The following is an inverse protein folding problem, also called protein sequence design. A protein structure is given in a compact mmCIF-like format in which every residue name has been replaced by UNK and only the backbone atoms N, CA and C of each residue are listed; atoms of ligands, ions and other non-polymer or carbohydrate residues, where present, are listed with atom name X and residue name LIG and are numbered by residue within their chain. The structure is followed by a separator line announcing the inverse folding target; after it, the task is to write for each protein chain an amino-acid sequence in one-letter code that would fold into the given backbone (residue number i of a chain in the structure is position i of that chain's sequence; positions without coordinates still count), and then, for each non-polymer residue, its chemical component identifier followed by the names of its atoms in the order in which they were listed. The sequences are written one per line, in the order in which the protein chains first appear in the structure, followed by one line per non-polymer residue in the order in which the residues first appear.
data_IF_569211928337
#
_entry.id   IF_569211928337
#
_cell.length_a   1.000
_cell.length_b   1.000
_cell.length_c   1.000
_cell.angle_alpha   90.00
_cell.angle_beta   90.00
_cell.angle_gamma   90.00
#
_symmetry.space_group_name_H-M   'P 1'
#
loop_
_entity.id
_entity.type
_entity.pdbx_description
1 polymer ?
#
# COMPACT_ATOMS: atom_id res chain seq x y z
N UNK A 1 -23.95 5.00 7.04
CA UNK A 1 -23.26 4.91 6.24
C UNK A 1 -22.68 3.24 5.55
N UNK A 2 -23.34 3.00 4.38
CA UNK A 2 -23.23 1.17 4.42
C UNK A 2 -21.93 1.21 3.58
N UNK A 3 -21.25 0.25 4.51
CA UNK A 3 -20.41 -0.23 3.65
C UNK A 3 -19.84 -0.97 2.62
N UNK A 4 -18.59 -0.74 2.02
CA UNK A 4 -18.53 -1.14 0.40
C UNK A 4 -18.78 -2.66 0.40
N UNK A 5 -19.52 -3.23 -0.54
CA UNK A 5 -19.34 -4.36 -0.67
C UNK A 5 -18.42 -5.06 -1.23
N UNK A 6 -17.63 -6.25 -0.19
CA UNK A 6 -16.26 -6.87 -0.25
C UNK A 6 -16.63 -7.86 -1.11
N UNK A 7 -15.69 -8.34 -2.30
CA UNK A 7 -15.81 -9.42 -3.06
C UNK A 7 -15.90 -10.78 -3.42
N UNK A 8 -16.82 -11.67 -2.94
CA UNK A 8 -16.98 -12.77 -2.86
C UNK A 8 -16.05 -14.09 -4.45
N UNK A 9 -15.36 -12.55 -4.83
CA UNK A 9 -14.55 -13.21 -6.07
C UNK A 9 -13.67 -12.53 -6.25
N UNK A 10 -12.13 -12.91 -7.69
CA UNK A 10 -11.49 -12.01 -8.05
C UNK A 10 -12.11 -10.54 -8.45
N UNK A 11 -12.08 -9.67 -7.36
CA UNK A 11 -12.71 -8.16 -8.38
C UNK A 11 -11.52 -8.08 -9.55
N UNK A 12 -12.78 -7.88 -10.74
CA UNK A 12 -11.49 -7.61 -11.85
C UNK A 12 -11.67 -5.74 -12.55
N UNK A 13 -11.20 -5.04 -12.91
CA UNK A 13 -10.96 -3.44 -13.45
C UNK A 13 -12.34 -3.17 -13.82
N UNK A 14 -12.63 -2.12 -13.23
CA UNK A 14 -14.03 -1.03 -13.42
C UNK A 14 -14.97 -1.97 -12.80
N UNK A 15 -15.01 -2.83 -12.44
CA UNK A 15 -16.34 -3.94 -11.23
C UNK A 15 -16.90 -3.27 -10.38
N UNK A 16 -16.37 -1.69 -9.96
CA UNK A 16 -16.85 -1.09 -8.89
C UNK A 16 -16.67 -1.38 -7.49
N UNK A 17 -16.32 -2.61 -7.41
CA UNK A 17 -15.63 -3.27 -6.26
C UNK A 17 -14.50 -2.27 -5.57
N UNK A 18 -13.86 -2.73 -4.28
CA UNK A 18 -13.41 -2.16 -3.88
C UNK A 18 -11.70 -2.91 -3.66
N UNK A 19 -10.41 -2.42 -3.44
CA UNK A 19 -9.38 -3.86 -3.66
C UNK A 19 -8.86 -2.86 -2.00
N UNK A 20 -8.88 -4.62 -1.35
CA UNK A 20 -7.88 -4.61 0.12
C UNK A 20 -6.76 -4.85 -0.24
N UNK A 21 -5.79 -5.01 0.30
CA UNK A 21 -4.28 -5.12 0.81
C UNK A 21 -3.53 -5.49 2.41
N UNK A 22 -3.15 -6.34 2.72
CA UNK A 22 -2.41 -6.27 3.64
C UNK A 22 -0.88 -6.48 4.06
N UNK A 23 -0.45 -6.08 4.99
CA UNK A 23 1.10 -6.71 5.19
C UNK A 23 0.97 -7.21 6.04
N UNK A 24 1.45 -8.22 6.55
CA UNK A 24 1.59 -9.44 7.22
C UNK A 24 3.20 -9.30 7.90
N UNK A 25 3.26 -8.56 9.10
CA UNK A 25 4.76 -9.18 9.63
C UNK A 25 4.28 -9.72 11.02
N UNK A 26 5.22 -10.86 11.51
CA UNK A 26 5.19 -11.08 12.89
C UNK A 26 3.71 -11.94 12.60
N UNK A 27 3.09 -11.63 13.69
CA UNK A 27 1.54 -12.04 14.28
C UNK A 27 0.70 -10.74 14.30
N UNK A 28 1.45 -9.79 13.72
CA UNK A 28 0.56 -8.67 12.79
C UNK A 28 0.05 -7.91 11.50
N UNK A 29 -0.94 -7.58 11.47
CA UNK A 29 -1.99 -7.28 10.19
C UNK A 29 -2.19 -5.96 9.74
N UNK A 30 -1.66 -5.37 8.70
CA UNK A 30 -2.01 -3.83 8.64
C UNK A 30 -2.38 -3.88 6.93
N UNK A 31 -4.23 -3.75 7.61
CA UNK A 31 -4.87 -3.00 5.93
C UNK A 31 -4.72 -2.39 5.80
N UNK A 32 -4.86 -2.03 4.36
CA UNK A 32 -5.23 -0.98 3.23
C UNK A 32 -6.23 -1.10 2.45
N UNK A 33 -6.79 -0.05 1.94
CA UNK A 33 -8.53 -0.07 1.09
C UNK A 33 -7.94 0.66 0.05
N UNK A 34 -8.42 1.13 -1.22
CA UNK A 34 -8.20 1.84 -2.35
C UNK A 34 -9.46 3.22 -1.80
N UNK A 35 -9.25 4.27 -2.39
CA UNK A 35 -9.73 5.84 -2.18
C UNK A 35 -11.77 5.30 -1.94
N UNK A 36 -11.89 4.75 -3.10
CA UNK A 36 -13.64 5.01 -3.46
C UNK A 36 -14.61 4.46 -2.06
N UNK A 37 -13.54 3.95 -1.18
CA UNK A 37 -14.06 3.35 0.16
C UNK A 37 -14.30 4.03 0.98
N UNK A 38 -13.45 5.23 1.49
CA UNK A 38 -13.03 6.33 2.26
C UNK A 38 -13.93 7.68 2.39
N UNK A 39 -15.34 8.22 2.74
CA UNK A 39 -15.45 8.98 2.89
C UNK A 39 -14.83 10.21 4.04
N UNK A 40 -14.27 11.03 3.60
CA UNK A 40 -13.67 12.43 4.51
C UNK A 40 -12.36 12.42 4.34
N UNK A 41 -11.91 13.91 4.35
CA UNK A 41 -10.71 14.40 3.87
C UNK A 41 -9.15 14.63 4.71
N UNK A 42 -9.62 13.29 6.00
CA UNK A 42 -8.90 13.34 6.88
C UNK A 42 -7.32 12.52 6.13
N UNK A 43 -7.27 11.64 5.11
CA UNK A 43 -5.95 11.29 4.79
C UNK A 43 -5.47 11.91 3.21
N UNK A 44 -6.20 12.96 3.10
CA UNK A 44 -5.53 14.32 2.49
C UNK A 44 -4.40 14.72 3.17
N UNK A 45 -4.20 14.76 4.00
CA UNK A 45 -3.09 15.92 5.15
C UNK A 45 -1.69 14.91 5.25
N UNK A 46 -2.07 13.72 5.49
CA UNK A 46 -1.42 12.52 6.01
C UNK A 46 -0.53 12.27 4.89
N UNK A 47 -1.26 11.92 3.75
CA UNK A 47 -0.12 11.68 2.72
C UNK A 47 0.58 12.48 2.20
N UNK A 48 0.54 14.23 2.15
CA UNK A 48 1.38 14.98 1.71
C UNK A 48 2.96 15.04 2.81
N UNK A 49 2.38 14.70 3.76
CA UNK A 49 3.57 14.34 4.53
C UNK A 49 4.58 12.98 4.19
N UNK A 50 4.23 11.87 4.20
CA UNK A 50 4.58 10.86 3.74
C UNK A 50 5.06 10.99 1.76
N UNK A 51 4.50 12.13 1.16
CA UNK A 51 5.26 11.94 -0.07
C UNK A 51 6.08 13.10 0.35
N UNK A 52 6.88 14.21 1.03
CA UNK A 52 7.74 14.81 0.96
C UNK A 52 8.67 13.86 2.11
N UNK A 53 8.19 13.07 2.99
CA UNK A 53 9.35 12.52 3.15
C UNK A 53 9.69 11.36 1.96
N UNK A 54 8.88 10.36 1.28
CA UNK A 54 9.75 10.03 0.12
C UNK A 54 10.47 10.97 -0.76
N UNK A 55 9.75 12.13 -1.15
CA UNK A 55 10.63 13.19 -1.88
C UNK A 55 12.14 13.19 -1.36
N UNK A 56 11.62 13.45 -0.24
CA UNK A 56 13.53 13.70 0.52
C UNK A 56 14.35 12.83 0.33
N UNK A 57 14.08 11.37 0.11
CA UNK A 57 14.82 10.55 0.44
C UNK A 57 15.11 9.81 -0.92
N UNK A 58 14.42 9.61 -1.75
CA UNK A 58 14.46 9.76 -3.59
C UNK A 58 14.27 10.69 -4.42
N UNK A 59 13.60 12.15 -4.23
CA UNK A 59 14.52 13.14 -4.92
C UNK A 59 12.74 13.03 -6.08
N UNK A 60 11.99 11.80 -6.03
CA UNK A 60 10.63 12.01 -6.97
C UNK A 60 9.47 13.40 -6.85
N UNK A 61 9.26 13.86 -7.75
CA UNK A 61 8.33 15.06 -7.28
C UNK A 61 7.03 14.77 -6.97
N UNK A 62 6.23 15.00 -5.88
CA UNK A 62 5.25 15.24 -5.06
C UNK A 62 4.01 14.94 -6.56
N UNK A 63 3.96 15.90 -7.77
CA UNK A 63 2.71 16.29 -8.44
C UNK A 63 2.95 14.95 -9.68
N UNK A 64 3.80 14.05 -9.70
CA UNK A 64 3.56 12.72 -10.30
C UNK A 64 2.79 11.64 -9.22
N UNK A 65 2.83 12.01 -8.51
CA UNK A 65 2.18 11.03 -7.47
C UNK A 65 0.95 11.37 -6.60
N UNK A 66 0.35 12.56 -6.79
CA UNK A 66 -0.96 12.83 -5.58
C UNK A 66 -1.81 12.62 -6.12
N UNK A 67 -2.29 11.74 -7.10
CA UNK A 67 -3.65 11.45 -8.26
C UNK A 67 -3.62 9.88 -7.85
N UNK A 68 -2.39 9.42 -7.91
CA UNK A 68 -2.58 7.70 -7.60
C UNK A 68 -2.28 6.77 -6.35
N UNK A 69 -1.79 8.06 -5.30
CA UNK A 69 -0.98 7.15 -4.30
C UNK A 69 -2.45 7.12 -3.00
N UNK A 70 -3.20 6.29 -3.76
CA UNK A 70 -4.35 5.69 -2.66
C UNK A 70 -5.08 4.27 -3.27
N UNK A 71 -3.88 3.63 -3.58
CA UNK A 71 -4.09 2.27 -3.73
C UNK A 71 -3.57 1.62 -2.24
N UNK A 72 -4.21 0.01 -2.21
CA UNK A 72 -4.54 -0.63 -0.87
C UNK A 72 -2.79 -1.12 -0.47
N UNK A 73 -2.27 -1.09 -1.34
CA UNK A 73 -0.47 -1.86 -1.44
C UNK A 73 -0.18 -0.60 -0.25
N UNK A 74 -0.34 0.17 -0.77
CA UNK A 74 0.47 1.68 -0.34
C UNK A 74 -0.13 1.49 1.39
N UNK A 75 -1.17 1.68 1.42
CA UNK A 75 -1.75 2.58 2.12
C UNK A 75 -1.08 1.01 3.66
N UNK A 76 -1.18 0.11 3.49
CA UNK A 76 -0.91 -1.47 3.82
C UNK A 76 0.20 -0.83 4.18
N UNK A 77 1.34 -1.05 3.26
CA UNK A 77 2.44 -0.96 3.85
C UNK A 77 3.16 0.42 4.55
N UNK A 78 2.26 1.85 4.54
CA UNK A 78 2.32 3.16 5.02
C UNK A 78 2.04 2.86 6.79
N UNK A 79 1.00 2.37 7.00
CA UNK A 79 0.49 1.77 8.04
C UNK A 79 1.10 0.51 8.96
N UNK A 80 1.68 -0.09 8.46
CA UNK A 80 2.70 -1.29 8.74
C UNK A 80 3.63 -0.80 9.35
N UNK A 81 4.53 0.31 8.23
CA UNK A 81 5.42 1.24 9.03
C UNK A 81 5.46 2.58 10.11
N UNK A 82 4.44 2.99 10.05
CA UNK A 82 4.14 3.91 11.43
C UNK A 82 3.68 2.95 12.44
N UNK A 83 3.15 1.83 12.64
CA UNK A 83 3.49 1.31 14.34
C UNK A 83 4.47 0.91 14.63
N UNK A 84 4.84 0.26 13.79
CA UNK A 84 6.25 -0.16 13.97
C UNK A 84 7.15 0.54 14.51
N UNK A 85 6.86 1.93 13.48
CA UNK A 85 8.51 3.12 14.13
C UNK A 85 7.73 3.91 14.93
N UNK A 86 6.46 3.63 15.35
CA UNK A 86 6.12 4.55 16.35
C UNK A 86 6.87 4.76 17.74
N UNK A 87 7.48 3.22 18.59
CA UNK A 87 7.90 3.02 19.55
C UNK A 87 9.57 2.79 19.20
N UNK A 88 9.79 3.30 18.35
CA UNK A 88 11.55 3.70 17.97
C UNK A 88 12.06 1.90 16.91
N UNK A 89 10.65 1.10 16.48
CA UNK A 89 11.01 -0.39 15.73
C UNK A 89 11.29 -0.33 14.42
N UNK A 90 12.28 -0.94 13.95
CA UNK A 90 12.71 -0.78 12.91
C UNK A 90 12.01 -2.21 11.69
N UNK A 91 11.50 -1.99 10.32
CA UNK A 91 10.83 -2.71 9.42
C UNK A 91 11.72 -4.16 9.60
N UNK A 92 10.84 -5.31 9.28
CA UNK A 92 11.37 -6.36 8.95
C UNK A 92 12.47 -5.85 7.02
N UNK A 93 13.79 -6.43 7.28
CA UNK A 93 14.35 -6.47 5.83
C UNK A 93 13.51 -7.44 4.66
N UNK A 94 12.38 -8.22 4.83
CA UNK A 94 11.83 -8.92 3.95
C UNK A 94 10.17 -8.42 4.39
N UNK A 95 9.67 -7.98 3.69
CA UNK A 95 7.75 -7.89 3.60
C UNK A 95 6.97 -8.38 2.87
N UNK A 96 6.40 -9.24 3.38
CA UNK A 96 5.11 -9.33 2.58
C UNK A 96 3.99 -8.69 2.71
N UNK A 97 3.41 -8.47 1.26
CA UNK A 97 1.76 -7.71 0.75
C UNK A 97 1.12 -8.93 0.43
N UNK A 98 -0.13 -8.94 0.98
CA UNK A 98 -1.22 -9.76 -0.06
C UNK A 98 -2.14 -9.09 -0.38
N UNK A 99 -2.77 -9.02 -1.72
CA UNK A 99 -3.63 -8.22 -2.59
C UNK A 99 -4.41 -8.82 -2.82
N UNK A 100 -5.96 -8.05 -2.81
CA UNK A 100 -7.54 -8.97 -3.42
C UNK A 100 -7.04 -8.65 -4.97
N UNK A 101 -6.42 -8.07 -5.95
CA UNK A 101 -6.27 -7.49 -6.94
C UNK A 101 -5.27 -7.82 -7.68
N UNK A 102 -4.62 -8.09 -8.94
CA UNK A 102 -3.74 -7.70 -9.68
C UNK A 102 -3.31 -6.52 -9.57
N UNK A 103 -1.55 -6.42 -8.92
CA UNK A 103 -1.32 -4.89 -8.83
C UNK A 103 -1.16 -4.18 -9.74
N UNK A 104 -1.25 -3.08 -9.82
CA UNK A 104 -1.53 -1.91 -10.96
C UNK A 104 -0.03 -1.77 -11.09
N UNK A 105 -0.11 -0.67 -12.90
CA UNK A 105 1.73 -0.66 -13.04
C UNK A 105 2.26 0.41 -12.13
N UNK A 106 1.19 1.27 -11.91
CA UNK A 106 1.74 2.36 -10.92
C UNK A 106 2.34 1.67 -9.94
N UNK A 107 1.80 1.19 -9.08
CA UNK A 107 2.13 0.36 -7.84
C UNK A 107 3.25 -0.22 -7.87
N UNK A 108 3.83 -1.22 -9.15
CA UNK A 108 4.99 -1.63 -9.59
C UNK A 108 6.07 -0.74 -9.42
N UNK A 109 5.80 0.68 -10.03
CA UNK A 109 6.71 1.27 -10.09
C UNK A 109 6.82 2.17 -8.83
N UNK A 110 6.00 2.33 -7.85
CA UNK A 110 6.14 3.10 -6.42
C UNK A 110 6.49 2.42 -5.05
N UNK A 111 6.03 1.13 -5.56
CA UNK A 111 6.42 -0.20 -4.48
C UNK A 111 8.07 -0.20 -3.88
N UNK A 112 8.72 -0.52 -5.21
CA UNK A 112 10.06 -0.20 -4.85
C UNK A 112 10.56 0.83 -4.17
N UNK A 113 10.55 2.22 -4.74
CA UNK A 113 10.94 3.48 -3.81
C UNK A 113 10.31 3.31 -2.57
N UNK A 114 8.82 3.11 -1.83
CA UNK A 114 8.36 2.93 -0.96
C UNK A 114 9.54 1.82 0.00
N UNK A 115 9.09 0.75 -0.24
CA UNK A 115 10.47 -0.15 0.35
C UNK A 115 11.81 -0.17 0.59
N UNK A 116 12.39 0.94 -0.06
CA UNK A 116 14.02 1.51 0.03
C UNK A 116 14.18 2.55 0.83
N UNK A 117 12.84 3.46 0.62
CA UNK A 117 12.89 4.67 2.05
C UNK A 117 12.59 4.29 3.15
N UNK A 118 11.65 3.36 3.29
CA UNK A 118 11.44 2.42 4.65
C UNK A 118 12.70 1.63 5.19
N UNK A 119 13.60 1.27 4.76
CA UNK A 119 14.77 -0.01 5.03
C UNK A 119 14.88 -1.05 4.67
N UNK A 120 13.34 -1.74 3.92
CA UNK A 120 12.79 -3.11 3.04
C UNK A 120 14.02 -3.74 2.33
N UNK A 121 14.76 -4.56 2.60
CA UNK A 121 15.05 -5.09 1.10
C UNK A 121 14.33 -5.98 0.32
N UNK A 122 13.73 -6.38 0.55
CA UNK A 122 12.76 -7.43 -0.42
C UNK A 122 11.40 -6.96 0.08
N UNK A 123 10.58 -6.92 -0.76
CA UNK A 123 9.02 -6.77 -0.49
C UNK A 123 8.30 -8.14 -1.91
N UNK A 124 7.26 -8.93 -0.99
CA UNK A 124 6.76 -9.48 -1.26
C UNK A 124 5.55 -9.38 -2.04
N UNK A 125 5.11 -9.40 -2.83
CA UNK A 125 3.66 -9.21 -3.14
C UNK A 125 3.00 -10.54 -3.92
N UNK A 126 2.14 -10.62 -2.97
CA UNK A 126 0.89 -12.16 -3.43
C UNK A 126 -0.50 -11.25 -4.19
N UNK A 127 -0.78 -11.53 -5.43
CA UNK A 127 -2.19 -10.96 -5.43
C UNK A 127 -2.89 -12.42 -5.86
N UNK A 128 -4.25 -11.93 -5.21
CA UNK A 128 -5.11 -13.09 -5.02
C UNK A 128 -5.35 -13.55 -6.53
N UNK A 129 -5.14 -15.38 -6.42
CA UNK A 129 -5.07 -16.02 -8.10
C UNK A 129 -4.18 -16.11 -8.89
N UNK A 130 -2.98 -15.24 -8.58
CA UNK A 130 -1.31 -15.61 -9.18
C UNK A 130 -0.85 -16.16 -8.45
N UNK A 131 -0.03 -17.12 -9.33
CA UNK A 131 1.03 -18.15 -8.81
C UNK A 131 2.06 -17.82 -8.44
N UNK A 132 2.41 -16.81 -9.25
CA UNK A 132 3.64 -16.45 -8.64
C UNK A 132 3.97 -14.59 -8.35
N UNK A 133 4.37 -14.45 -7.33
CA UNK A 133 4.58 -12.94 -6.56
C UNK A 133 5.13 -12.16 -7.49
N UNK A 134 4.72 -11.16 -7.19
CA UNK A 134 6.14 -9.77 -7.32
C UNK A 134 7.11 -9.68 -6.37
N UNK A 135 8.26 -9.44 -6.64
CA UNK A 135 9.70 -9.16 -5.86
C UNK A 135 9.96 -8.28 -6.33
N UNK A 136 10.08 -7.25 -5.66
CA UNK A 136 10.52 -5.57 -5.69
C UNK A 136 11.89 -5.93 -4.62
#
# INVERSE_FOLDING_TARGET
MQLPVLGRRIPTSNDGLQTVAFVSIENSQFFGMNRLAIPGLEFASKRKEWFRKIYKSTGVEPSTISKVAADAERLSLVRAYKRITKNGGQMPKEVTIFVERPTCDFCKNYLPLLRESMGIEKLVVYNKGVSNPLIF
#
